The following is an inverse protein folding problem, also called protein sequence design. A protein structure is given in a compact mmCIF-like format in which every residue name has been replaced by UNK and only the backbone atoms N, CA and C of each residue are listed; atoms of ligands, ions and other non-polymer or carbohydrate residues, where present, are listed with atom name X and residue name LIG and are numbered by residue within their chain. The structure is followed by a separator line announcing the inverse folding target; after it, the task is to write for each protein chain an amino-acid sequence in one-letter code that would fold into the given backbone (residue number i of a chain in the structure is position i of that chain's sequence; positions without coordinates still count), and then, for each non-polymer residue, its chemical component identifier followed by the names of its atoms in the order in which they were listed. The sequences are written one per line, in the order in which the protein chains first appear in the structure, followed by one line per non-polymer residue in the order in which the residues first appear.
data_IF_496560815564
#
_entry.id   IF_496560815564
#
_cell.length_a   1.000
_cell.length_b   1.000
_cell.length_c   1.000
_cell.angle_alpha   90.00
_cell.angle_beta   90.00
_cell.angle_gamma   90.00
#
_symmetry.space_group_name_H-M   'P 1'
#
loop_
_entity.id
_entity.type
_entity.pdbx_description
1 polymer ?
#
# COMPACT_ATOMS: atom_id res chain seq x y z
N UNK A 1 21.07 0.37 0.49
CA UNK A 1 20.82 -0.21 1.64
C UNK A 1 18.59 -0.17 1.22
N UNK A 2 17.88 -1.42 1.13
CA UNK A 2 17.27 -1.82 0.68
C UNK A 2 16.18 -1.42 2.02
N UNK A 3 14.83 -0.70 1.47
CA UNK A 3 14.42 -0.18 2.94
C UNK A 3 12.63 -0.81 2.39
N UNK A 4 12.29 -1.78 3.90
CA UNK A 4 11.19 -2.44 3.49
C UNK A 4 9.54 -1.50 3.94
N UNK A 5 8.45 -1.01 3.43
CA UNK A 5 8.02 -0.90 4.08
C UNK A 5 6.63 -1.25 4.81
N UNK A 6 6.39 -2.46 4.03
CA UNK A 6 5.87 -3.36 4.92
C UNK A 6 6.45 -4.82 3.72
N UNK A 7 5.45 -6.20 4.04
CA UNK A 7 5.63 -7.15 3.69
C UNK A 7 3.88 -8.37 4.51
N UNK A 8 3.77 -8.85 3.41
CA UNK A 8 2.47 -9.76 3.56
C UNK A 8 2.53 -11.33 4.85
N UNK A 9 4.31 -11.70 5.05
CA UNK A 9 4.39 -12.24 6.06
C UNK A 9 4.48 -11.58 7.45
N UNK A 10 4.56 -10.21 7.37
CA UNK A 10 4.27 -10.09 8.66
C UNK A 10 3.13 -9.71 9.23
N UNK A 11 2.22 -9.92 8.61
CA UNK A 11 0.35 -9.92 8.92
C UNK A 11 0.12 -11.53 9.18
N UNK A 12 0.38 -12.02 8.20
CA UNK A 12 -0.01 -13.69 8.11
C UNK A 12 0.84 -14.57 9.21
N UNK A 13 2.09 -14.12 10.02
CA UNK A 13 2.53 -14.52 10.91
C UNK A 13 2.13 -13.53 12.26
N UNK A 14 1.29 -13.18 12.24
CA UNK A 14 0.81 -11.76 13.51
C UNK A 14 -0.25 -12.28 14.14
N UNK A 15 -0.19 -12.00 15.64
CA UNK A 15 -1.59 -12.39 16.31
C UNK A 15 -2.92 -11.37 15.61
N UNK A 16 -3.76 -12.06 15.65
CA UNK A 16 -4.91 -11.20 15.21
C UNK A 16 -5.33 -12.05 13.41
N UNK A 17 -4.21 -12.48 13.08
CA UNK A 17 -4.96 -12.51 11.25
C UNK A 17 -5.52 -13.91 11.26
N UNK A 18 -6.56 -13.49 11.23
CA UNK A 18 -7.78 -14.76 10.34
C UNK A 18 -7.34 -15.69 10.47
N UNK A 19 -7.78 -17.14 10.25
CA UNK A 19 -7.19 -18.27 9.98
C UNK A 19 -7.85 -18.42 8.78
N UNK A 20 -8.95 -18.04 8.76
CA UNK A 20 -9.76 -18.26 7.39
C UNK A 20 -9.26 -16.98 5.91
N UNK A 21 -8.50 -16.22 6.38
CA UNK A 21 -7.79 -15.35 5.37
C UNK A 21 -6.16 -16.36 4.76
N UNK A 22 -6.37 -16.41 3.92
CA UNK A 22 -5.04 -16.83 3.05
C UNK A 22 -3.78 -16.13 3.20
N UNK A 23 -2.72 -16.70 2.89
CA UNK A 23 -1.53 -15.50 2.84
C UNK A 23 -1.39 -14.79 1.84
N UNK A 24 -2.35 -14.44 1.04
CA UNK A 24 -2.33 -13.35 -0.06
C UNK A 24 -3.60 -12.30 0.92
N UNK A 25 -4.15 -12.45 2.10
CA UNK A 25 -4.91 -11.80 2.40
C UNK A 25 -3.85 -10.36 2.87
N UNK A 26 -2.01 -10.61 3.87
CA UNK A 26 -1.84 -10.10 4.11
C UNK A 26 -1.31 -8.57 2.81
N UNK A 27 -1.41 -8.96 1.65
CA UNK A 27 -0.69 -8.60 0.51
C UNK A 27 -2.22 -7.55 -0.34
N UNK A 28 -3.00 -7.69 -0.15
CA UNK A 28 -4.27 -7.05 -0.98
C UNK A 28 -4.38 -5.28 -0.04
N UNK A 29 -3.78 -5.09 0.84
CA UNK A 29 -4.05 -3.50 1.23
C UNK A 29 -2.22 -2.90 0.63
N UNK A 30 -1.06 -3.76 0.61
CA UNK A 30 -0.01 -3.10 0.42
C UNK A 30 -0.53 -3.30 -1.33
N UNK A 31 -1.28 -4.47 -1.93
CA UNK A 31 -1.17 -4.05 -3.64
C UNK A 31 -1.85 -2.97 -3.85
N UNK A 32 -3.02 -2.59 -3.20
CA UNK A 32 -3.37 -1.30 -3.80
C UNK A 32 -2.92 -0.05 -3.45
N UNK A 33 -2.09 0.33 -2.67
CA UNK A 33 -0.54 1.69 -2.53
C UNK A 33 -0.16 1.15 -3.55
N UNK A 34 0.91 -0.23 -3.89
CA UNK A 34 1.43 -0.04 -4.85
C UNK A 34 0.52 -0.03 -6.57
N UNK A 35 -0.19 -0.91 -6.56
CA UNK A 35 -1.20 -0.41 -8.09
C UNK A 35 -1.40 1.42 -8.22
N UNK A 36 -1.72 2.09 -6.98
CA UNK A 36 -2.14 3.48 -7.32
C UNK A 36 -0.48 4.33 -7.63
N UNK A 37 0.75 3.77 -7.09
CA UNK A 37 1.79 4.37 -6.86
C UNK A 37 2.39 4.19 -8.39
N UNK A 38 2.06 2.77 -8.94
CA UNK A 38 2.29 2.48 -10.68
C UNK A 38 1.28 3.07 -11.58
N UNK A 39 0.17 3.11 -11.51
CA UNK A 39 -0.91 4.21 -11.78
C UNK A 39 -0.47 5.40 -12.23
N UNK A 40 -0.35 6.00 -11.04
CA UNK A 40 0.38 7.46 -11.13
C UNK A 40 1.65 7.97 -11.56
N UNK A 41 2.40 6.74 -12.30
CA UNK A 41 3.85 7.16 -13.06
C UNK A 41 4.95 6.85 -11.55
N UNK A 42 4.60 6.19 -10.66
CA UNK A 42 5.85 6.26 -9.87
C UNK A 42 6.63 4.92 -9.53
N UNK A 43 6.32 3.94 -10.61
CA UNK A 43 7.02 3.05 -10.15
C UNK A 43 8.57 2.98 -10.69
N UNK A 44 9.27 2.10 -10.11
CA UNK A 44 10.81 2.46 -10.08
C UNK A 44 11.24 2.47 -11.68
N UNK A 45 12.44 2.66 -12.19
CA UNK A 45 13.05 1.74 -13.63
C UNK A 45 13.22 0.55 -13.54
N UNK A 46 13.39 0.00 -12.37
CA UNK A 46 13.64 -1.91 -11.73
C UNK A 46 12.40 -2.54 -11.80
N UNK A 47 11.51 -1.70 -11.37
CA UNK A 47 10.09 -2.49 -11.25
C UNK A 47 10.01 -2.72 -12.90
N UNK A 48 10.29 -1.46 -13.39
CA UNK A 48 8.84 -1.45 -14.68
C UNK A 48 10.05 -2.49 -15.84
N UNK A 49 11.32 -2.55 -15.88
CA UNK A 49 12.29 -3.54 -16.25
C UNK A 49 12.07 -5.43 -16.44
N UNK A 50 11.80 -5.30 -14.79
CA UNK A 50 12.00 -6.56 -14.14
C UNK A 50 10.65 -7.15 -14.51
N UNK A 51 9.39 -6.57 -14.28
CA UNK A 51 7.83 -6.89 -14.10
C UNK A 51 7.22 -6.05 -15.40
N UNK A 52 7.77 -5.88 -16.56
CA UNK A 52 7.42 -5.32 -17.49
C UNK A 52 6.27 -6.04 -18.12
N UNK A 53 5.51 -7.34 -18.41
CA UNK A 53 4.69 -8.06 -18.34
C UNK A 53 3.07 -7.82 -17.56
N UNK A 54 3.98 -8.31 -16.17
CA UNK A 54 3.16 -7.95 -14.80
C UNK A 54 2.62 -6.84 -14.44
N UNK A 55 2.99 -5.77 -15.05
CA UNK A 55 2.54 -4.48 -15.22
C UNK A 55 1.50 -3.91 -15.76
N UNK A 56 2.22 -4.08 -17.19
CA UNK A 56 1.05 -4.15 -18.52
C UNK A 56 -0.47 -4.56 -17.89
N UNK A 57 -0.52 -5.88 -17.56
CA UNK A 57 -1.41 -6.94 -16.98
C UNK A 57 -2.09 -6.22 -15.81
N UNK A 58 -1.41 -5.07 -14.50
CA UNK A 58 -1.84 -4.34 -13.77
C UNK A 58 -2.62 -3.43 -14.79
N UNK A 59 -2.14 -2.64 -15.36
CA UNK A 59 -2.69 -1.37 -15.96
C UNK A 59 -3.96 -1.54 -16.85
N UNK A 60 -3.99 -2.97 -17.62
CA UNK A 60 -5.57 -3.46 -17.82
C UNK A 60 -6.35 -3.77 -17.00
N UNK A 61 -5.85 -4.12 -15.80
CA UNK A 61 -6.76 -4.90 -14.78
C UNK A 61 -6.97 -6.39 -15.04
N UNK A 62 -6.13 -6.96 -15.52
CA UNK A 62 -6.55 -7.96 -15.80
C UNK A 62 -5.89 -9.26 -14.90
N UNK A 63 -5.16 -8.18 -14.21
CA UNK A 63 -4.45 -8.77 -12.65
C UNK A 63 -5.03 -7.95 -11.29
N UNK A 64 -5.37 -8.67 -10.36
CA UNK A 64 -5.72 -8.00 -8.95
C UNK A 64 -4.47 -7.12 -8.65
N UNK A 65 -4.56 -6.05 -7.70
CA UNK A 65 -3.20 -5.19 -6.78
C UNK A 65 -2.95 -6.02 -5.81
N UNK A 66 -3.63 -6.93 -5.54
CA UNK A 66 -3.07 -7.82 -4.37
C UNK A 66 -2.29 -9.19 -5.21
N UNK A 67 -2.55 -9.63 -6.06
CA UNK A 67 -2.58 -10.60 -6.96
C UNK A 67 -0.82 -10.15 -7.67
N UNK A 68 -0.99 -8.97 -8.13
CA UNK A 68 0.46 -8.24 -9.09
C UNK A 68 1.47 -8.44 -7.41
N UNK A 69 1.10 -7.87 -6.66
CA UNK A 69 2.62 -7.79 -5.27
C UNK A 69 2.76 -9.19 -4.73
N UNK A 70 2.11 -10.01 -4.32
CA UNK A 70 1.70 -11.46 -4.08
C UNK A 70 2.71 -12.11 -5.47
N UNK A 71 2.86 -12.05 -6.69
CA UNK A 71 3.07 -12.71 -8.11
C UNK A 71 4.52 -12.20 -7.98
N UNK A 72 4.53 -10.90 -8.24
CA UNK A 72 5.75 -9.95 -8.60
C UNK A 72 6.37 -9.31 -7.49
N UNK A 73 6.03 -8.80 -6.71
CA UNK A 73 6.89 -8.56 -5.38
C UNK A 73 7.25 -9.11 -4.36
N UNK A 74 6.93 -10.60 -4.19
CA UNK A 74 7.12 -11.55 -3.20
C UNK A 74 6.11 -10.57 -1.76
N UNK A 75 4.86 -10.43 -2.33
CA UNK A 75 4.22 -10.01 -0.92
C UNK A 75 5.06 -8.98 -0.10
N UNK A 76 5.75 -8.09 -1.08
CA UNK A 76 6.41 -7.12 0.00
C UNK A 76 6.30 -5.36 -1.06
N UNK A 77 6.08 -4.60 -0.27
CA UNK A 77 6.53 -3.33 -0.52
C UNK A 77 8.35 -2.85 0.06
N UNK A 78 9.23 -2.53 -1.18
CA UNK A 78 10.25 -1.90 -0.71
C UNK A 78 10.57 -0.80 -1.57
N UNK A 79 11.46 0.09 -1.20
CA UNK A 79 11.90 1.24 -1.98
C UNK A 79 12.38 1.28 -3.46
N UNK A 80 12.81 0.09 -3.39
CA UNK A 80 13.44 -0.11 -5.19
C UNK A 80 12.07 -0.61 -6.12
N UNK A 81 10.63 -0.50 -5.54
CA UNK A 81 9.32 -1.03 -6.48
C UNK A 81 9.15 1.00 -6.91
N UNK A 82 9.83 1.95 -6.12
CA UNK A 82 9.00 2.96 -6.24
C UNK A 82 10.28 3.94 -7.04
N UNK A 83 9.78 4.67 -7.62
CA UNK A 83 10.64 6.36 -7.68
C UNK A 83 10.93 7.29 -6.59
N UNK A 84 11.88 7.96 -6.85
CA UNK A 84 12.16 8.97 -5.96
C UNK A 84 10.79 9.74 -5.35
N UNK A 85 10.09 10.49 -5.64
CA UNK A 85 8.73 10.57 -5.30
C UNK A 85 8.15 9.92 -4.52
N UNK A 86 7.59 8.61 -5.45
CA UNK A 86 7.14 7.55 -4.57
C UNK A 86 7.80 6.98 -3.41
N UNK A 87 9.00 6.90 -3.54
CA UNK A 87 9.37 6.27 -2.13
C UNK A 87 9.79 7.61 -0.82
N UNK A 88 9.66 8.71 -1.13
CA UNK A 88 9.45 9.61 -0.16
C UNK A 88 8.34 9.69 0.18
N UNK A 89 7.31 9.54 -0.20
CA UNK A 89 5.56 9.57 0.01
C UNK A 89 5.15 8.75 0.56
N UNK A 90 5.82 6.91 0.29
CA UNK A 90 5.64 6.00 0.88
C UNK A 90 6.37 5.75 2.46
N UNK A 91 7.55 6.64 2.76
CA UNK A 91 7.84 6.77 3.75
C UNK A 91 7.37 7.97 4.74
N UNK A 92 6.39 8.90 4.25
CA UNK A 92 5.42 9.96 5.01
C UNK A 92 4.76 8.93 5.29
N UNK A 93 3.68 8.70 4.53
CA UNK A 93 2.39 8.18 4.51
C UNK A 93 2.07 6.98 5.01
N UNK A 94 3.02 5.82 4.56
CA UNK A 94 2.88 4.27 4.47
C UNK A 94 3.78 4.24 6.21
N UNK A 95 5.08 4.30 6.15
CA UNK A 95 5.45 3.74 6.85
C UNK A 95 5.25 4.72 8.12
N UNK A 96 5.09 6.01 8.40
CA UNK A 96 5.29 7.25 9.37
C UNK A 96 6.38 7.37 10.20
N UNK A 97 6.28 7.56 11.35
CA UNK A 97 7.87 8.19 12.25
C UNK A 97 8.15 6.26 12.75
N UNK A 98 9.02 5.95 12.65
CA UNK A 98 9.71 4.32 13.11
C UNK A 98 10.47 5.02 14.25
N UNK A 99 10.52 6.31 14.94
CA UNK A 99 11.12 6.41 16.48
C UNK A 99 9.65 6.35 17.51
N UNK A 100 9.02 6.82 17.08
CA UNK A 100 7.62 6.62 17.88
C UNK A 100 7.00 4.83 17.49
N UNK A 101 7.21 4.13 18.56
CA UNK A 101 6.43 2.94 18.73
C UNK A 101 4.85 2.98 18.80
N UNK A 102 3.86 3.26 17.37
CA UNK A 102 2.72 3.20 17.64
C UNK A 102 2.09 4.75 16.46
N UNK A 103 3.30 5.16 15.79
CA UNK A 103 2.70 6.25 14.87
C UNK A 103 2.91 5.50 13.26
N UNK A 104 2.20 4.72 13.45
CA UNK A 104 1.97 4.17 12.38
C UNK A 104 1.83 4.66 10.98
N UNK A 105 1.97 4.70 9.80
CA UNK A 105 1.50 5.89 9.00
C UNK A 105 0.15 5.92 8.84
N UNK A 106 0.02 6.91 8.08
CA UNK A 106 -2.08 7.23 7.77
C UNK A 106 -2.54 6.11 6.96
N UNK A 107 -2.08 5.77 6.11
CA UNK A 107 -2.46 4.70 4.89
C UNK A 107 -3.54 3.51 5.67
N UNK A 108 -2.97 3.13 6.68
CA UNK A 108 -3.92 1.98 6.85
C UNK A 108 -4.97 2.40 7.92
N UNK A 109 -4.55 3.60 8.35
CA UNK A 109 -5.89 4.26 8.82
C UNK A 109 -7.42 4.60 7.95
N UNK A 110 -6.75 5.17 6.70
CA UNK A 110 -7.46 5.43 5.40
C UNK A 110 -7.85 3.95 5.06
N UNK A 111 -7.28 3.41 4.65
CA UNK A 111 -7.75 1.89 4.10
C UNK A 111 -8.76 1.62 5.07
N UNK A 112 -8.44 1.62 6.24
CA UNK A 112 -9.47 0.47 6.61
C UNK A 112 -11.10 1.94 6.82
N UNK A 113 -10.77 2.95 6.85
CA UNK A 113 -12.29 4.01 6.36
C UNK A 113 -12.18 3.50 5.31
N UNK A 114 -11.68 3.56 4.35
CA UNK A 114 -12.42 2.93 3.29
C UNK A 114 -13.32 2.01 2.84
N UNK A 115 -12.78 0.67 3.22
CA UNK A 115 -13.34 -0.44 3.23
C UNK A 115 -14.12 -1.10 4.16
N UNK A 116 -14.03 -0.25 5.47
CA UNK A 116 -14.62 -0.73 6.75
C UNK A 116 -15.40 0.67 7.60
N UNK A 117 -16.17 1.55 6.50
CA UNK A 117 -16.81 2.63 7.26
C UNK A 117 -17.18 1.95 8.53
N UNK A 118 -17.29 2.73 9.72
CA UNK A 118 -17.14 2.45 11.31
C UNK A 118 -16.53 1.33 12.09
N UNK A 119 -17.25 0.81 12.99
CA UNK A 119 -16.59 0.30 14.11
C UNK A 119 -15.73 -0.68 13.65
N UNK A 120 -14.96 -1.11 12.36
CA UNK A 120 -14.21 -1.74 11.98
C UNK A 120 -13.22 -2.62 12.89
N UNK A 121 -13.14 -3.98 13.24
CA UNK A 121 -12.31 -4.08 14.19
C UNK A 121 -10.47 -4.69 13.51
N UNK A 122 -9.45 -4.65 13.84
CA UNK A 122 -8.57 -4.32 13.15
C UNK A 122 -7.94 -5.62 12.22
N UNK A 123 -8.57 -6.64 12.37
CA UNK A 123 -8.52 -7.74 11.88
C UNK A 123 -9.46 -7.54 10.47
N UNK A 124 -10.06 -6.56 9.89
CA UNK A 124 -11.11 -6.47 8.74
C UNK A 124 -10.28 -6.23 7.57
N UNK A 125 -9.28 -5.45 7.99
CA UNK A 125 -7.98 -5.62 6.92
C UNK A 125 -8.04 -6.36 6.40
N UNK A 126 -7.66 -7.56 6.83
CA UNK A 126 -6.97 -9.35 6.11
C UNK A 126 -8.70 -9.38 5.22
N UNK A 127 -9.52 -8.86 5.82
CA UNK A 127 -11.17 -9.52 5.31
C UNK A 127 -11.40 -8.91 3.84
N UNK A 128 -10.81 -8.18 3.65
CA UNK A 128 -11.12 -6.72 2.84
C UNK A 128 -10.91 -8.06 0.99
N UNK A 129 -12.03 -7.79 0.11
CA UNK A 129 -11.55 -8.50 -1.22
C UNK A 129 -10.29 -7.86 -1.96
N UNK A 130 -9.67 -8.52 -2.48
CA UNK A 130 -8.59 -8.37 -3.37
C UNK A 130 -9.28 -7.95 -5.23
N UNK A 131 -9.87 -6.49 -5.21
CA UNK A 131 -10.33 -6.24 -6.42
C UNK A 131 -10.36 -5.37 -6.63
N UNK A 132 -10.63 -4.63 -8.29
CA UNK A 132 -9.91 -3.52 -8.77
C UNK A 132 -11.60 -2.76 -8.03
N UNK A 133 -12.47 -2.67 -7.37
CA UNK A 133 -13.78 -2.36 -6.85
C UNK A 133 -13.30 -1.59 -5.44
N UNK A 134 -12.37 -2.71 -4.97
CA UNK A 134 -11.83 -2.52 -3.24
C UNK A 134 -10.84 -1.04 -3.89
N UNK A 135 -10.15 -1.00 -5.06
CA UNK A 135 -8.79 -0.25 -5.34
C UNK A 135 -9.54 1.34 -5.63
N UNK A 136 -11.11 0.86 -6.54
CA UNK A 136 -11.50 2.53 -6.53
C UNK A 136 -11.77 3.18 -5.21
N UNK A 137 -12.03 2.69 -4.04
CA UNK A 137 -12.37 3.00 -2.87
C UNK A 137 -11.63 3.37 -2.34
N UNK A 138 -10.21 3.08 -2.42
CA UNK A 138 -8.62 3.18 -1.84
C UNK A 138 -8.15 4.98 -2.20
N UNK A 139 -7.97 4.85 -3.64
CA UNK A 139 -7.35 5.34 -4.55
C UNK A 139 -7.69 6.87 -4.30
N UNK A 140 -9.08 7.44 -4.47
CA UNK A 140 -8.79 8.79 -3.87
C UNK A 140 -8.31 9.13 -2.77
N UNK A 141 -8.65 8.31 -1.53
CA UNK A 141 -7.62 8.41 -0.82
C UNK A 141 -6.45 8.92 -0.11
N UNK A 142 -5.71 7.94 -1.12
CA UNK A 142 -4.01 8.38 -1.37
C UNK A 142 -4.00 9.54 -2.31
N UNK A 143 -4.50 9.42 -3.25
CA UNK A 143 -4.75 10.67 -4.32
C UNK A 143 -4.96 12.28 -3.07
N UNK A 144 -5.33 11.96 -2.11
CA UNK A 144 -5.82 13.65 -1.05
C UNK A 144 -4.79 13.63 -0.32
N UNK A 145 -4.34 12.62 0.07
CA UNK A 145 -2.95 12.45 0.90
C UNK A 145 -2.19 12.95 -0.10
N UNK A 146 -1.44 12.47 -0.78
CA UNK A 146 -0.38 12.95 -1.36
C UNK A 146 -0.13 14.52 -2.09
N UNK A 147 -1.89 15.33 -2.73
CA UNK A 147 -1.87 16.18 -2.91
C UNK A 147 -1.37 17.07 -1.30
N UNK A 148 -2.17 16.58 -0.31
CA UNK A 148 -1.40 17.45 1.16
C UNK A 148 -0.38 17.57 1.40
N UNK A 149 0.40 16.34 1.21
CA UNK A 149 1.82 16.34 1.13
C UNK A 149 2.56 17.28 0.16
N UNK A 150 2.48 17.27 -0.87
CA UNK A 150 2.65 17.80 -1.46
C UNK A 150 2.83 19.10 -1.55
N UNK A 151 1.18 19.95 -0.49
CA UNK A 151 0.67 20.90 -0.51
C UNK A 151 1.73 21.64 0.96
N UNK A 152 2.08 20.41 1.47
CA UNK A 152 2.57 20.73 2.67
C UNK A 152 4.18 20.91 2.91
N UNK A 153 4.72 20.80 1.31
CA UNK A 153 6.45 21.00 1.18
C UNK A 153 7.36 19.26 0.99
N UNK A 154 6.13 18.43 0.83
CA UNK A 154 6.66 17.12 1.39
C UNK A 154 7.42 16.57 2.66
N UNK A 155 6.71 17.22 3.78
CA UNK A 155 7.37 16.86 4.81
C UNK A 155 7.96 15.16 5.04
N UNK A 156 8.48 14.82 5.81
CA UNK A 156 9.43 13.36 5.77
C UNK A 156 8.24 12.69 6.53
N UNK A 157 7.31 13.23 7.31
CA UNK A 157 6.19 12.61 8.24
C UNK A 157 4.76 13.40 7.94
N UNK A 158 3.80 12.87 7.30
CA UNK A 158 2.38 13.27 6.86
C UNK A 158 1.64 12.70 7.97
N UNK A 159 0.97 13.74 8.28
CA UNK A 159 0.17 13.78 9.95
C UNK A 159 -1.49 14.61 9.01
N UNK A 160 -2.31 14.30 9.92
CA UNK A 160 -3.68 14.33 9.91
C UNK A 160 -3.90 16.15 9.96
N UNK A 161 -4.38 16.59 8.95
CA UNK A 161 -4.46 17.69 8.83
C UNK A 161 -5.02 18.71 9.83
N UNK A 162 -4.59 19.49 10.93
CA UNK A 162 -5.51 19.99 12.26
C UNK A 162 -7.08 21.05 11.93
#
# INVERSE_FOLDING_TARGET
MTTKYDDASWHSGGEGYPPEAGPEAGATHIGMFLAWAVLAGHASPELEEDSEDELAALRERTVTPGAFVHDSCDGKLVDHDLDDVGTAFASAYYAGDDEDEGDAGLYLEDYVDAVSPGDGEPEDVYRVPDTWETYELVAPLIDARFAQWDDEGRPAVLRHRA
#
